data_IF_742782328911
#
_entry.id   IF_742782328911
#
_cell.length_a   1.000
_cell.length_b   1.000
_cell.length_c   1.000
_cell.angle_alpha   90.00
_cell.angle_beta   90.00
_cell.angle_gamma   90.00
#
_symmetry.space_group_name_H-M   'P 1'
#
loop_
_entity.id
_entity.type
_entity.pdbx_description
1 polymer ?
#
# COMPACT_ATOMS: atom_id res chain seq x y z
N UNK A 1 0.49 -10.67 -37.99
CA UNK A 1 0.29 -9.69 -37.20
C UNK A 1 -0.13 -10.01 -36.41
N UNK A 2 0.13 -11.22 -34.80
CA UNK A 2 -0.13 -11.95 -34.28
C UNK A 2 -0.30 -10.54 -32.93
N UNK A 3 -1.57 -10.72 -33.09
CA UNK A 3 -2.28 -9.62 -31.78
C UNK A 3 -1.81 -10.25 -30.46
N UNK A 4 -1.29 -9.11 -29.44
CA UNK A 4 -0.64 -9.21 -27.96
C UNK A 4 -1.84 -9.58 -27.51
N UNK A 5 -1.17 -10.67 -27.05
CA UNK A 5 -2.37 -11.83 -25.93
C UNK A 5 -2.36 -11.08 -24.69
N UNK A 6 -3.39 -10.50 -24.04
CA UNK A 6 -3.40 -10.36 -22.51
C UNK A 6 -3.34 -11.18 -21.30
N UNK A 7 -2.42 -11.12 -20.90
CA UNK A 7 -2.26 -11.84 -19.63
C UNK A 7 -4.03 -12.21 -18.84
N UNK A 8 -4.59 -13.35 -19.02
CA UNK A 8 -5.80 -13.09 -17.83
C UNK A 8 -5.16 -13.87 -16.24
N UNK A 9 -5.49 -12.68 -15.64
CA UNK A 9 -5.05 -12.71 -14.35
C UNK A 9 -6.46 -12.83 -13.55
N UNK A 10 -6.84 -14.10 -12.81
CA UNK A 10 -7.63 -14.17 -11.72
C UNK A 10 -7.63 -13.26 -10.53
N UNK A 11 -7.23 -11.81 -10.61
CA UNK A 11 -7.69 -11.18 -9.40
C UNK A 11 -8.63 -10.62 -8.88
N UNK A 12 -8.73 -10.58 -7.56
CA UNK A 12 -9.72 -9.97 -6.61
C UNK A 12 -10.66 -8.14 -6.93
N UNK A 13 -10.99 -8.48 -7.57
CA UNK A 13 -11.09 -6.53 -7.54
C UNK A 13 -11.37 -5.77 -6.19
N UNK A 14 -10.69 -4.92 -6.02
CA UNK A 14 -10.58 -3.66 -4.54
C UNK A 14 -12.08 -3.29 -4.77
N UNK A 15 -12.41 -3.54 -3.90
CA UNK A 15 -13.95 -2.52 -3.55
C UNK A 15 -14.06 -2.12 -1.85
N UNK A 16 -13.84 -0.93 -2.64
CA UNK A 16 -13.64 0.70 -1.45
C UNK A 16 -14.67 0.20 -0.80
N UNK A 17 -14.79 1.06 0.47
CA UNK A 17 -16.01 0.58 1.52
C UNK A 17 -16.73 2.08 1.05
N UNK A 18 -18.36 1.68 1.19
CA UNK A 18 -19.39 2.52 0.74
C UNK A 18 -18.98 4.21 1.87
N UNK A 19 -18.77 5.06 1.21
CA UNK A 19 -18.80 6.21 1.89
C UNK A 19 -20.69 7.05 2.07
N UNK A 20 -21.51 6.19 1.33
CA UNK A 20 -23.21 6.91 1.31
C UNK A 20 -23.67 5.75 1.31
N UNK A 21 -24.51 5.92 1.90
CA UNK A 21 -26.09 5.09 2.27
C UNK A 21 -26.89 6.25 1.73
N UNK A 22 -28.32 5.84 1.13
CA UNK A 22 -29.15 7.16 0.59
C UNK A 22 -30.20 7.35 1.32
N UNK A 23 -30.40 7.16 2.32
CA UNK A 23 -31.04 7.02 3.47
C UNK A 23 -30.88 7.16 4.71
N UNK A 24 -29.35 7.23 5.05
CA UNK A 24 -28.82 7.96 6.41
C UNK A 24 -27.98 9.27 6.85
N UNK A 25 -28.66 9.70 7.32
CA UNK A 25 -28.00 11.25 7.80
C UNK A 25 -26.83 10.82 8.82
N UNK A 26 -25.59 11.49 8.61
CA UNK A 26 -24.57 11.26 9.96
C UNK A 26 -24.26 9.73 10.02
N UNK A 27 -23.65 9.15 8.67
CA UNK A 27 -23.03 7.93 8.75
C UNK A 27 -21.48 8.01 9.12
N UNK A 28 -21.01 7.14 10.11
CA UNK A 28 -19.64 6.80 10.43
C UNK A 28 -18.97 6.31 9.78
N UNK A 29 -17.97 5.93 9.11
CA UNK A 29 -17.55 5.05 7.91
C UNK A 29 -16.33 4.76 9.06
N UNK A 30 -16.40 3.43 9.25
CA UNK A 30 -15.44 2.77 9.51
C UNK A 30 -14.97 1.71 9.11
N UNK A 31 -15.02 1.62 7.21
CA UNK A 31 -14.97 1.07 6.62
C UNK A 31 -13.57 0.94 5.59
N UNK A 32 -12.53 2.61 6.29
CA UNK A 32 -11.31 2.97 5.44
C UNK A 32 -10.31 3.64 6.83
N UNK A 33 -9.05 3.72 7.33
CA UNK A 33 -8.61 4.18 7.69
C UNK A 33 -8.09 5.87 7.88
N UNK A 34 -9.83 6.03 7.74
CA UNK A 34 -9.54 7.56 7.26
C UNK A 34 -9.40 8.15 8.90
N UNK A 35 -8.76 9.48 8.89
CA UNK A 35 -8.64 10.45 10.45
C UNK A 35 -10.24 10.96 10.53
N UNK A 36 -10.75 10.53 11.61
CA UNK A 36 -12.31 11.03 12.24
C UNK A 36 -11.88 12.45 12.77
N UNK A 37 -10.55 12.99 13.44
CA UNK A 37 -10.24 14.24 13.65
C UNK A 37 -10.34 15.42 12.21
N UNK A 38 -10.40 14.77 11.24
CA UNK A 38 -9.57 15.19 9.68
C UNK A 38 -8.24 15.70 9.37
N UNK A 39 -8.43 17.28 9.12
CA UNK A 39 -6.93 17.57 8.65
C UNK A 39 -5.85 18.14 9.39
N UNK A 40 -4.66 18.20 9.89
CA UNK A 40 -4.31 19.27 10.95
C UNK A 40 -4.37 20.65 10.57
N UNK A 41 -4.23 21.46 11.40
CA UNK A 41 -4.93 23.13 10.87
C UNK A 41 -3.29 23.56 10.31
N UNK A 42 -2.50 22.69 10.59
CA UNK A 42 -0.60 23.13 10.31
C UNK A 42 -0.94 22.96 8.34
N UNK A 43 -1.20 21.88 8.49
CA UNK A 43 -1.39 21.00 6.81
C UNK A 43 -2.58 21.64 6.18
N UNK A 44 -3.93 22.17 6.23
CA UNK A 44 -4.47 23.33 5.89
C UNK A 44 -3.91 24.05 5.41
N UNK A 45 -3.16 24.83 6.51
CA UNK A 45 -2.47 26.38 6.49
C UNK A 45 -1.44 25.99 5.22
N UNK A 46 -0.51 24.92 5.60
CA UNK A 46 0.48 24.43 3.71
C UNK A 46 -0.14 24.31 2.65
N UNK A 47 -1.12 23.91 3.06
CA UNK A 47 -1.60 23.43 1.14
C UNK A 47 -2.61 24.49 0.47
N UNK A 48 -3.08 25.66 1.79
CA UNK A 48 -3.24 26.56 0.83
C UNK A 48 -2.12 27.29 0.90
N UNK A 49 -1.35 27.95 0.57
CA UNK A 49 -0.11 28.83 0.05
C UNK A 49 -0.12 28.37 -1.19
N UNK A 50 0.26 29.61 -1.90
CA UNK A 50 -0.18 29.30 -3.27
C UNK A 50 1.47 28.60 -4.06
N UNK A 51 1.17 27.31 -4.63
CA UNK A 51 1.69 26.25 -5.22
C UNK A 51 1.94 26.97 -6.68
N UNK A 52 3.24 26.71 -7.38
CA UNK A 52 3.52 26.92 -8.22
C UNK A 52 3.34 25.82 -9.11
N UNK A 53 1.75 25.38 -9.54
CA UNK A 53 1.40 24.03 -10.34
C UNK A 53 2.52 23.66 -11.98
N UNK A 54 2.63 24.74 -12.49
CA UNK A 54 3.29 24.67 -14.14
C UNK A 54 4.42 24.02 -13.72
N UNK A 55 5.16 23.80 -12.67
CA UNK A 55 6.29 23.25 -12.45
C UNK A 55 6.26 21.73 -11.85
N UNK A 56 7.13 21.08 -12.81
CA UNK A 56 7.03 19.53 -12.17
C UNK A 56 7.81 19.54 -10.70
N UNK A 57 7.25 18.77 -9.76
CA UNK A 57 8.42 18.59 -8.58
C UNK A 57 9.01 17.57 -8.40
N UNK A 58 10.09 17.73 -7.51
CA UNK A 58 11.09 17.34 -7.61
C UNK A 58 11.21 15.83 -7.20
N UNK A 59 11.89 15.21 -8.19
CA UNK A 59 11.43 13.73 -8.55
C UNK A 59 12.37 12.78 -7.34
N UNK A 60 13.17 13.56 -6.96
CA UNK A 60 13.75 12.56 -5.87
C UNK A 60 13.28 13.28 -3.99
N UNK A 61 12.25 13.97 -4.37
CA UNK A 61 11.56 14.21 -3.08
C UNK A 61 11.91 15.02 -1.79
N UNK A 62 13.37 15.42 -2.52
CA UNK A 62 14.63 15.67 -1.57
C UNK A 62 13.83 16.45 -0.10
N UNK A 63 13.38 17.53 -0.21
CA UNK A 63 12.76 18.24 1.23
C UNK A 63 11.88 17.50 1.77
N UNK A 64 11.47 16.33 1.32
CA UNK A 64 10.22 15.23 2.25
C UNK A 64 11.45 14.35 3.41
N UNK A 65 12.20 13.63 1.78
CA UNK A 65 12.96 12.64 2.73
C UNK A 65 13.86 13.29 3.62
N UNK A 66 14.50 14.58 3.53
CA UNK A 66 15.24 14.99 4.30
C UNK A 66 14.30 15.12 5.85
N UNK A 67 13.38 15.52 5.92
CA UNK A 67 12.31 15.71 6.89
C UNK A 67 11.81 14.51 7.70
N UNK A 68 11.87 13.68 6.98
CA UNK A 68 11.70 12.27 7.39
C UNK A 68 12.98 11.19 8.15
N UNK A 69 13.99 11.56 7.35
CA UNK A 69 15.27 11.60 7.90
C UNK A 69 15.56 11.90 9.36
N UNK A 70 15.59 13.28 9.39
CA UNK A 70 15.65 13.80 10.94
C UNK A 70 14.30 13.51 11.63
N UNK A 71 13.76 13.09 11.14
CA UNK A 71 12.57 12.93 12.23
C UNK A 71 12.69 11.44 12.59
N UNK A 72 12.92 10.37 12.08
CA UNK A 72 12.87 8.96 12.23
C UNK A 72 14.45 8.47 12.38
N UNK A 73 15.34 9.28 12.53
CA UNK A 73 17.18 9.30 12.63
C UNK A 73 17.58 8.10 11.77
N UNK A 74 17.05 8.30 10.69
CA UNK A 74 17.34 7.32 9.55
C UNK A 74 18.00 8.29 9.00
N UNK A 75 18.79 7.15 8.16
CA UNK A 75 19.91 7.58 6.51
C UNK A 75 18.61 8.25 5.48
N UNK A 76 19.02 9.34 5.16
CA UNK A 76 18.27 9.89 3.44
C UNK A 76 18.49 8.91 2.72
N UNK A 77 19.19 8.14 2.39
CA UNK A 77 19.96 6.89 1.20
C UNK A 77 18.72 5.81 1.20
N UNK A 78 17.93 5.92 2.74
CA UNK A 78 17.18 4.38 2.99
C UNK A 78 16.04 4.93 2.91
N UNK A 79 15.51 6.08 2.40
CA UNK A 79 14.02 6.69 2.22
C UNK A 79 13.84 6.53 0.77
N UNK A 80 12.82 6.13 0.37
CA UNK A 80 11.75 6.18 -1.08
C UNK A 80 10.21 6.77 -0.59
N UNK A 81 9.84 8.01 -1.18
CA UNK A 81 8.69 8.22 -1.23
C UNK A 81 8.13 7.54 -2.79
N UNK A 82 6.85 7.29 -2.63
CA UNK A 82 5.37 7.19 -3.61
C UNK A 82 4.42 7.81 -3.34
N UNK A 83 3.54 7.86 -4.04
CA UNK A 83 2.08 7.86 -3.66
C UNK A 83 1.13 7.35 -3.16
N UNK A 84 1.64 6.86 -1.68
CA UNK A 84 1.28 5.97 -0.87
C UNK A 84 1.88 5.05 -0.79
N UNK A 85 1.54 4.12 0.24
CA UNK A 85 1.65 2.83 0.88
C UNK A 85 1.77 1.78 -0.58
N UNK A 86 0.46 1.67 -1.31
CA UNK A 86 0.16 0.95 -2.62
C UNK A 86 1.31 1.24 -3.37
N UNK A 87 1.13 2.77 -3.91
CA UNK A 87 3.02 2.53 -4.70
C UNK A 87 4.02 2.03 -4.23
N UNK A 88 4.24 1.79 -3.16
CA UNK A 88 5.52 1.33 -2.13
C UNK A 88 5.68 -0.29 -2.16
N UNK A 89 4.24 -1.21 -2.19
CA UNK A 89 3.86 -2.08 -2.09
C UNK A 89 4.55 -2.81 -3.60
N UNK A 90 3.50 -1.73 -4.46
CA UNK A 90 3.64 -2.66 -5.97
C UNK A 90 5.39 -2.38 -6.13
N UNK A 91 6.36 -1.22 -6.22
CA UNK A 91 7.67 -1.33 -6.41
C UNK A 91 8.61 -2.42 -5.80
N UNK A 92 7.78 -2.99 -4.89
CA UNK A 92 8.64 -4.03 -3.61
C UNK A 92 8.06 -5.02 -3.98
N UNK A 93 6.96 -5.29 -4.75
CA UNK A 93 6.51 -6.78 -5.55
C UNK A 93 7.16 -7.03 -6.94
N UNK A 94 7.32 -5.84 -7.57
CA UNK A 94 7.68 -5.77 -9.14
C UNK A 94 9.26 -5.84 -9.17
N UNK A 95 9.93 -5.29 -7.87
CA UNK A 95 11.59 -5.77 -7.97
C UNK A 95 11.64 -7.10 -7.27
N UNK A 96 11.33 -7.81 -6.19
CA UNK A 96 11.55 -8.81 -5.66
C UNK A 96 10.76 -9.90 -6.18
N UNK A 97 9.97 -9.62 -6.77
CA UNK A 97 9.17 -11.30 -6.97
C UNK A 97 9.53 -11.59 -8.59
N UNK A 98 9.44 -13.08 -8.85
CA UNK A 98 9.37 -13.31 -10.07
C UNK A 98 8.42 -14.60 -10.28
N UNK A 99 7.86 -14.76 -10.80
CA UNK A 99 7.02 -16.00 -11.02
C UNK A 99 7.60 -17.26 -10.71
N UNK A 100 6.10 -17.63 -9.95
CA UNK A 100 7.00 -18.62 -8.39
C UNK A 100 7.40 -18.73 -7.51
N UNK A 101 7.45 -17.37 -7.09
CA UNK A 101 8.39 -17.30 -5.49
C UNK A 101 7.07 -17.28 -4.83
N UNK A 102 7.32 -17.16 -3.58
CA UNK A 102 5.94 -17.21 -2.61
C UNK A 102 6.00 -15.79 -1.45
N UNK A 103 5.10 -15.10 -1.64
CA UNK A 103 4.78 -14.44 -0.68
C UNK A 103 3.70 -14.19 0.38
N UNK A 104 4.01 -14.49 1.56
CA UNK A 104 3.36 -14.72 3.04
C UNK A 104 2.57 -13.82 3.26
N UNK A 105 1.23 -13.83 3.48
CA UNK A 105 0.16 -12.51 4.16
C UNK A 105 -0.44 -13.40 5.04
N UNK A 106 -0.53 -12.06 6.12
CA UNK A 106 -1.62 -12.55 6.83
C UNK A 106 -3.23 -12.32 5.98
N UNK A 107 -4.04 -13.09 6.85
CA UNK A 107 -5.25 -13.79 5.99
C UNK A 107 -6.45 -12.02 6.16
N UNK A 108 -6.23 -11.68 6.89
CA UNK A 108 -7.34 -10.37 7.18
C UNK A 108 -6.22 -9.10 6.41
N UNK A 109 -5.53 -9.24 5.52
CA UNK A 109 -4.82 -7.90 5.82
C UNK A 109 -5.04 -6.96 4.11
N UNK A 110 -4.32 -6.14 4.54
CA UNK A 110 -4.57 -5.34 3.26
C UNK A 110 -4.46 -6.19 1.71
N UNK A 111 -5.50 -5.78 0.98
CA UNK A 111 -5.81 -6.65 -0.07
C UNK A 111 -4.70 -6.24 -0.92
N UNK A 112 -4.27 -5.59 -0.91
CA UNK A 112 -2.75 -4.95 -2.55
C UNK A 112 -1.95 -5.79 -2.01
N UNK A 113 -1.44 -6.34 -1.18
CA UNK A 113 -0.77 -7.29 -0.75
C UNK A 113 -0.41 -8.73 -2.07
N UNK A 114 -1.90 -9.00 -1.90
CA UNK A 114 -1.71 -10.05 -2.64
C UNK A 114 -2.00 -9.91 -4.13
N UNK A 115 -2.61 -9.00 -3.98
CA UNK A 115 -2.64 -8.46 -6.01
C UNK A 115 -1.55 -8.21 -6.40
N UNK A 116 -0.76 -6.78 -6.30
CA UNK A 116 0.32 -7.04 -6.66
C UNK A 116 1.10 -8.09 -6.74
N UNK A 117 1.53 -9.32 -5.24
CA UNK A 117 2.33 -10.31 -5.41
C UNK A 117 1.27 -11.42 -6.83
N UNK A 118 0.76 -11.57 -6.95
CA UNK A 118 -0.47 -12.12 -8.31
C UNK A 118 -0.04 -11.90 -9.17
N UNK A 119 -0.06 -9.90 -9.71
CA UNK A 119 0.56 -9.54 -10.76
C UNK A 119 1.66 -9.76 -11.07
N UNK A 120 2.88 -10.11 -10.47
CA UNK A 120 4.03 -10.27 -10.26
C UNK A 120 4.13 -11.78 -10.66
N UNK A 121 3.11 -12.60 -10.52
CA UNK A 121 2.85 -14.06 -10.71
C UNK A 121 3.82 -14.87 -9.32
N UNK A 122 3.77 -14.38 -9.23
CA UNK A 122 4.07 -14.92 -7.11
C UNK A 122 2.37 -16.05 -6.56
N UNK A 123 2.80 -16.54 -5.52
CA UNK A 123 1.96 -17.93 -4.96
C UNK A 123 1.89 -16.92 -3.66
N UNK A 124 0.43 -16.73 -3.59
CA UNK A 124 -0.17 -16.21 -1.72
C UNK A 124 -0.17 -17.08 -1.45
N UNK A 125 0.57 -17.37 -0.23
CA UNK A 125 0.48 -17.88 1.08
C UNK A 125 -0.40 -17.56 2.26
N UNK A 126 -0.98 -17.70 2.83
CA UNK A 126 -2.28 -17.46 3.44
C UNK A 126 -1.27 -17.49 4.90
N UNK A 127 -1.28 -16.62 6.16
CA UNK A 127 -0.62 -16.92 7.88
C UNK A 127 -2.17 -16.52 8.32
N UNK A 128 -2.49 -17.58 9.29
CA UNK A 128 -3.84 -17.28 10.33
C UNK A 128 -3.21 -16.20 11.36
N UNK A 129 -4.50 -15.84 11.35
CA UNK A 129 -4.26 -14.87 12.91
C UNK A 129 -5.48 -15.16 13.93
N UNK A 130 -4.89 -14.78 14.86
CA UNK A 130 -5.71 -15.51 15.78
C UNK A 130 -6.65 -13.96 16.65
N UNK A 131 -8.13 -13.85 16.76
CA UNK A 131 -8.93 -12.83 17.13
C UNK A 131 -8.06 -11.57 16.00
N UNK A 132 -8.18 -11.36 14.63
CA UNK A 132 -7.61 -10.40 13.86
C UNK A 132 -6.69 -10.20 14.33
N UNK A 133 -5.29 -10.80 15.22
CA UNK A 133 -3.92 -10.09 15.58
C UNK A 133 -3.25 -10.79 14.74
N UNK A 134 -2.31 -10.63 14.02
CA UNK A 134 -0.84 -11.25 13.25
C UNK A 134 -0.33 -11.67 14.49
N UNK A 135 0.00 -13.29 13.48
CA UNK A 135 0.97 -13.36 14.70
C UNK A 135 2.72 -14.20 13.87
N UNK A 136 3.83 -13.44 14.49
CA UNK A 136 4.75 -14.05 14.10
C UNK A 136 5.11 -15.38 13.91
N UNK A 137 4.68 -16.63 14.79
CA UNK A 137 4.85 -17.82 14.82
C UNK A 137 4.00 -18.34 13.54
N UNK A 138 2.98 -17.59 13.46
CA UNK A 138 2.00 -18.34 12.20
C UNK A 138 2.54 -17.91 11.04
N UNK A 139 3.38 -16.82 10.98
CA UNK A 139 3.96 -16.12 9.82
C UNK A 139 5.03 -17.46 9.19
N UNK A 140 6.17 -17.78 10.42
CA UNK A 140 7.63 -18.63 10.53
C UNK A 140 6.75 -19.77 9.85
N UNK A 141 5.73 -20.75 10.35
CA UNK A 141 5.35 -21.93 10.04
C UNK A 141 5.09 -21.71 8.63
N UNK A 142 4.65 -20.41 7.68
CA UNK A 142 4.24 -20.71 6.33
C UNK A 142 5.83 -20.92 5.81
N UNK A 143 6.66 -20.51 6.26
CA UNK A 143 8.17 -20.35 5.39
C UNK A 143 8.45 -21.65 4.61
N UNK A 144 8.79 -21.49 3.40
CA UNK A 144 9.31 -22.49 2.95
C UNK A 144 10.78 -22.18 2.27
N UNK A 145 11.31 -23.55 1.24
CA UNK A 145 12.68 -23.05 0.72
C UNK A 145 12.55 -22.02 -0.50
N UNK A 146 11.25 -21.88 -0.86
CA UNK A 146 11.07 -21.02 -1.99
C UNK A 146 10.21 -19.58 -1.27
N UNK A 147 10.26 -19.29 -0.16
CA UNK A 147 10.26 -17.91 0.09
C UNK A 147 10.89 -16.94 1.25
#
# INVERSE_FOLDING_TARGET
MSLLKFKKLRIETYKPGKSKLSRLKNIVKLSANESALGVSPKVKKEINKKINISKYPDSNSKSLRKNISNKFKCRFENIICGAGSDEIIQMVCTLFLKSKDEVIVPQFSFLMYRIYAKIAGANVIYSKENNFKISETQILKQVSKKN
#
